data_IF_708488236410
#
_entry.id   IF_708488236410
#
_cell.length_a   1.000
_cell.length_b   1.000
_cell.length_c   1.000
_cell.angle_alpha   90.00
_cell.angle_beta   90.00
_cell.angle_gamma   90.00
#
_symmetry.space_group_name_H-M   'P 1'
#
loop_
_entity.id
_entity.type
_entity.pdbx_description
1 polymer ?
#
# COMPACT_ATOMS: atom_id res chain seq x y z
N UNK A 1 21.69 -15.54 -8.31
CA UNK A 1 20.68 -14.45 -7.75
C UNK A 1 21.45 -13.39 -6.47
N UNK A 2 21.51 -12.67 -6.27
CA UNK A 2 21.90 -11.53 -5.50
C UNK A 2 20.78 -11.03 -4.60
N UNK A 3 21.28 -10.36 -3.71
CA UNK A 3 20.81 -10.00 -2.63
C UNK A 3 19.67 -8.81 -2.10
N UNK A 4 19.78 -7.87 -3.42
CA UNK A 4 18.65 -6.84 -3.81
C UNK A 4 18.18 -7.48 -4.82
N UNK A 5 18.40 -8.05 -5.81
CA UNK A 5 17.11 -8.92 -6.54
C UNK A 5 15.89 -9.45 -5.93
N UNK A 6 16.78 -9.90 -4.94
CA UNK A 6 15.73 -10.97 -4.35
C UNK A 6 14.34 -9.62 -3.00
N UNK A 7 15.19 -8.98 -2.44
CA UNK A 7 14.51 -7.79 -1.89
C UNK A 7 13.69 -6.74 -2.95
N UNK A 8 14.54 -6.66 -3.73
CA UNK A 8 13.04 -6.18 -4.78
C UNK A 8 12.34 -6.85 -4.93
N UNK A 9 12.00 -8.09 -5.72
CA UNK A 9 11.06 -8.82 -5.95
C UNK A 9 10.29 -9.04 -4.72
N UNK A 10 10.93 -9.46 -3.71
CA UNK A 10 9.75 -9.45 -2.32
C UNK A 10 8.78 -7.70 -2.50
N UNK A 11 10.11 -6.86 -2.56
CA UNK A 11 9.12 -5.53 -2.30
C UNK A 11 8.18 -5.62 -3.34
N UNK A 12 8.20 -5.55 -4.62
CA UNK A 12 7.65 -5.65 -5.41
C UNK A 12 6.23 -6.25 -5.76
N UNK A 13 6.03 -7.73 -4.93
CA UNK A 13 5.19 -8.29 -4.92
C UNK A 13 4.66 -8.34 -3.49
N UNK A 14 4.94 -7.47 -3.20
CA UNK A 14 4.19 -7.05 -1.72
C UNK A 14 3.30 -5.85 -2.09
N UNK A 15 3.89 -4.92 -3.11
CA UNK A 15 3.31 -4.00 -3.27
C UNK A 15 2.34 -3.82 -4.48
N UNK A 16 2.63 -4.51 -5.11
CA UNK A 16 1.47 -5.33 -6.50
C UNK A 16 0.21 -6.07 -5.70
N UNK A 17 0.54 -6.85 -4.51
CA UNK A 17 -0.79 -7.52 -4.07
C UNK A 17 -1.69 -6.36 -3.34
N UNK A 18 -0.48 -5.42 -2.52
CA UNK A 18 -1.60 -3.97 -1.31
C UNK A 18 -2.17 -3.47 -2.61
N UNK A 19 -0.97 -2.21 -3.23
CA UNK A 19 -1.48 -1.32 -4.51
C UNK A 19 -2.35 -1.91 -5.56
N UNK A 20 -2.37 -2.48 -6.64
CA UNK A 20 -2.84 -3.70 -7.44
C UNK A 20 -4.28 -4.39 -6.94
N UNK A 21 -4.31 -4.75 -5.48
CA UNK A 21 -5.53 -5.54 -5.28
C UNK A 21 -6.31 -4.39 -4.82
N UNK A 22 -5.89 -3.61 -4.10
CA UNK A 22 -6.66 -2.06 -4.24
C UNK A 22 -7.63 -1.99 -5.38
N UNK A 23 -6.80 -1.28 -6.58
CA UNK A 23 -7.17 -1.54 -8.18
C UNK A 23 -8.37 -2.38 -8.00
N UNK A 24 -7.97 -3.66 -7.56
CA UNK A 24 -8.97 -4.63 -8.80
C UNK A 24 -10.07 -4.38 -7.13
N UNK A 25 -10.20 -4.45 -6.22
CA UNK A 25 -11.55 -4.51 -5.02
C UNK A 25 -12.23 -2.87 -5.52
N UNK A 26 -11.62 -1.75 -6.07
CA UNK A 26 -12.52 -0.69 -6.59
C UNK A 26 -13.06 -0.82 -7.48
N UNK A 27 -12.77 -1.89 -8.80
CA UNK A 27 -13.46 -2.09 -9.97
C UNK A 27 -13.94 -3.21 -10.01
N UNK A 28 -13.71 -3.87 -8.92
CA UNK A 28 -15.50 -5.31 -8.74
C UNK A 28 -16.47 -4.62 -8.17
N UNK A 29 -16.57 -3.51 -7.59
CA UNK A 29 -17.17 -2.90 -6.65
C UNK A 29 -18.67 -2.68 -7.12
N UNK A 30 -18.55 -2.64 -8.38
CA UNK A 30 -20.40 -2.55 -9.24
C UNK A 30 -20.85 -4.01 -9.33
N UNK A 31 -19.78 -5.13 -9.79
CA UNK A 31 -20.50 -6.18 -9.76
C UNK A 31 -20.36 -6.84 -8.24
N UNK A 32 -20.07 -6.67 -6.92
CA UNK A 32 -19.68 -6.68 -5.94
C UNK A 32 -21.50 -6.70 -5.49
N UNK A 33 -21.70 -5.33 -5.86
CA UNK A 33 -22.94 -4.40 -5.06
C UNK A 33 -24.52 -5.25 -6.10
N UNK A 34 -23.92 -5.72 -7.39
CA UNK A 34 -25.07 -6.41 -7.94
C UNK A 34 -25.52 -7.96 -8.07
N UNK A 35 -24.43 -8.24 -7.07
CA UNK A 35 -24.70 -9.82 -6.34
C UNK A 35 -25.34 -9.51 -5.00
N UNK A 36 -24.93 -8.82 -4.53
CA UNK A 36 -26.61 -8.37 -3.25
C UNK A 36 -25.84 -7.68 -2.24
N UNK A 37 -26.66 -7.14 -1.30
CA UNK A 37 -25.70 -6.17 0.16
C UNK A 37 -24.42 -6.49 0.31
N UNK A 38 -24.51 -8.19 0.98
CA UNK A 38 -23.38 -9.01 2.03
C UNK A 38 -21.99 -9.05 1.08
N UNK A 39 -22.15 -9.07 -0.58
CA UNK A 39 -21.31 -9.21 -0.88
C UNK A 39 -19.47 -8.78 -1.10
N UNK A 40 -20.27 -7.11 -1.34
CA UNK A 40 -18.75 -6.69 -1.16
C UNK A 40 -17.95 -6.54 0.01
N UNK A 41 -18.71 -6.56 1.41
CA UNK A 41 -18.07 -6.96 2.61
C UNK A 41 -17.56 -8.05 2.96
N UNK A 42 -17.88 -9.31 2.39
CA UNK A 42 -17.55 -10.62 2.23
C UNK A 42 -16.18 -10.75 1.64
N UNK A 43 -16.28 -10.33 0.29
CA UNK A 43 -15.03 -9.62 -0.68
C UNK A 43 -14.16 -9.08 0.32
N UNK A 44 -14.27 -7.51 1.18
CA UNK A 44 -13.51 -6.87 1.50
C UNK A 44 -12.91 -8.08 2.60
N UNK A 45 -13.11 -8.26 3.24
CA UNK A 45 -12.65 -9.18 4.62
C UNK A 45 -11.87 -10.54 4.27
N UNK A 46 -11.94 -10.82 2.33
CA UNK A 46 -11.36 -12.16 1.92
C UNK A 46 -10.07 -11.34 1.61
N UNK A 47 -10.21 -9.88 0.85
CA UNK A 47 -8.97 -9.36 0.36
C UNK A 47 -8.32 -8.68 1.52
N UNK A 48 -8.91 -8.54 2.35
CA UNK A 48 -7.30 -8.10 3.97
C UNK A 48 -7.08 -9.09 3.99
N UNK A 49 -7.06 -10.00 4.32
CA UNK A 49 -6.28 -11.88 4.19
C UNK A 49 -5.20 -11.60 3.47
N UNK A 50 -4.97 -10.94 2.75
CA UNK A 50 -3.83 -11.11 1.20
C UNK A 50 -3.55 -9.75 1.09
N UNK A 51 -4.05 -8.84 1.76
CA UNK A 51 -3.08 -7.38 1.37
C UNK A 51 -2.75 -7.20 2.54
N UNK A 52 -3.23 -7.51 3.74
CA UNK A 52 -2.13 -7.42 5.28
C UNK A 52 -0.78 -7.51 5.31
N UNK A 53 -0.56 -9.27 4.92
CA UNK A 53 0.95 -10.02 3.97
C UNK A 53 1.30 -9.43 3.52
N UNK A 54 0.94 -8.91 2.78
CA UNK A 54 1.48 -8.32 0.91
C UNK A 54 1.92 -6.92 1.37
N UNK A 55 0.67 -6.11 2.31
CA UNK A 55 1.43 -4.93 3.24
C UNK A 55 2.92 -5.21 4.16
N UNK A 56 2.94 -5.56 5.00
CA UNK A 56 3.80 -6.35 5.84
C UNK A 56 4.84 -6.46 5.10
N UNK A 57 4.87 -7.78 4.11
CA UNK A 57 6.26 -7.63 3.21
C UNK A 57 6.73 -6.59 2.51
N UNK A 58 5.93 -5.46 2.32
CA UNK A 58 6.29 -4.08 1.64
C UNK A 58 6.92 -3.36 2.26
N UNK A 59 6.54 -3.36 3.86
CA UNK A 59 7.16 -2.61 4.97
C UNK A 59 7.86 -3.34 5.29
N UNK A 60 8.63 -4.35 5.79
CA UNK A 60 9.64 -5.03 5.84
C UNK A 60 10.65 -5.04 4.48
N UNK A 61 10.63 -5.42 3.55
CA UNK A 61 11.77 -5.50 2.66
C UNK A 61 12.25 -3.42 1.87
N UNK A 62 10.58 -2.68 2.59
CA UNK A 62 11.53 -1.62 2.43
C UNK A 62 12.28 -0.93 3.45
N UNK A 63 11.92 -1.01 4.54
CA UNK A 63 13.18 -1.03 5.49
C UNK A 63 14.26 -1.98 5.48
N UNK A 64 14.70 -2.87 4.74
CA UNK A 64 15.73 -3.44 4.57
C UNK A 64 16.21 -2.95 3.52
N UNK A 65 15.77 -2.20 2.28
CA UNK A 65 16.61 -1.63 1.74
C UNK A 65 16.65 -0.10 2.40
N UNK A 66 15.80 0.64 2.99
CA UNK A 66 16.40 1.18 3.81
C UNK A 66 18.09 1.25 4.50
N UNK A 67 18.21 0.35 4.95
CA UNK A 67 19.19 -0.28 5.73
C UNK A 67 20.62 -0.62 5.05
N UNK A 68 19.86 -0.43 3.69
CA UNK A 68 21.23 -0.72 2.82
C UNK A 68 21.51 0.65 1.92
N UNK A 69 20.62 1.68 2.00
CA UNK A 69 21.15 2.27 1.39
C UNK A 69 21.77 3.69 2.71
N UNK A 70 22.95 3.90 1.44
CA UNK A 70 23.63 4.81 2.21
C UNK A 70 23.08 6.37 2.52
N UNK A 71 22.23 6.88 3.22
CA UNK A 71 21.53 7.83 3.30
C UNK A 71 22.46 8.88 3.48
N UNK A 72 23.43 9.05 3.91
CA UNK A 72 24.82 9.89 4.68
C UNK A 72 24.82 10.81 3.12
N UNK A 73 24.83 9.90 2.05
CA UNK A 73 25.42 10.68 0.40
C UNK A 73 24.81 11.09 -0.53
N UNK A 74 22.90 10.75 -0.24
CA UNK A 74 22.15 11.40 -0.83
C UNK A 74 21.88 12.73 -0.84
N UNK A 75 21.28 13.35 -1.76
CA UNK A 75 20.72 14.37 -1.64
C UNK A 75 19.99 14.90 -0.94
N UNK A 76 19.59 16.34 -0.95
CA UNK A 76 18.03 16.85 -0.43
C UNK A 76 16.71 16.18 -0.59
N UNK A 77 17.28 16.30 -2.02
CA UNK A 77 15.62 15.77 -2.94
C UNK A 77 15.20 14.43 -2.74
N UNK A 78 16.13 13.34 -3.18
CA UNK A 78 16.19 12.32 -2.38
C UNK A 78 15.65 12.06 -1.15
N UNK A 79 15.96 12.41 0.18
CA UNK A 79 15.79 12.54 1.51
C UNK A 79 14.44 13.20 1.79
N UNK A 80 13.81 14.31 0.97
CA UNK A 80 12.35 14.98 1.12
C UNK A 80 11.74 13.97 0.32
N UNK A 81 12.39 13.31 -0.67
CA UNK A 81 11.46 12.31 -1.56
C UNK A 81 10.62 10.91 -0.46
N UNK A 82 11.85 10.64 -0.43
CA UNK A 82 12.07 9.19 0.80
C UNK A 82 11.06 9.51 1.79
N UNK A 83 11.34 10.89 2.47
CA UNK A 83 10.13 11.05 3.63
C UNK A 83 9.26 11.56 3.23
N UNK A 84 8.84 11.55 2.19
CA UNK A 84 7.24 12.35 1.60
C UNK A 84 6.91 10.62 1.39
N UNK A 85 7.62 9.43 0.72
CA UNK A 85 7.09 8.24 0.47
C UNK A 85 6.77 7.10 1.92
N UNK A 86 8.13 7.28 2.98
CA UNK A 86 7.45 6.77 4.29
C UNK A 86 5.86 7.48 4.52
N UNK A 87 5.72 8.69 4.68
CA UNK A 87 4.58 9.09 5.42
C UNK A 87 3.01 8.83 4.36
N UNK A 88 3.46 8.48 3.12
CA UNK A 88 2.85 8.15 2.49
C UNK A 88 2.50 6.28 2.73
N UNK A 89 3.43 5.63 2.70
CA UNK A 89 3.11 4.53 2.87
C UNK A 89 2.05 4.12 4.31
N UNK A 90 2.79 5.33 5.83
CA UNK A 90 2.19 5.18 7.04
C UNK A 90 0.97 5.44 6.86
N UNK A 91 0.36 6.65 5.67
CA UNK A 91 -1.03 7.36 6.08
C UNK A 91 -1.67 5.81 5.38
N UNK A 92 -1.18 5.50 4.20
CA UNK A 92 -1.85 4.08 3.99
C UNK A 92 -2.15 3.43 4.41
N UNK A 93 -1.21 2.14 5.25
CA UNK A 93 -1.80 0.99 6.16
C UNK A 93 -2.67 1.96 7.48
N UNK A 94 -2.17 3.54 8.01
CA UNK A 94 -3.69 3.79 9.25
C UNK A 94 -4.47 4.17 8.68
N UNK A 95 -4.95 4.36 7.27
CA UNK A 95 -6.47 5.00 6.60
C UNK A 95 -6.86 3.11 6.32
N UNK A 96 -5.90 2.44 5.79
CA UNK A 96 -6.78 1.02 6.02
C UNK A 96 -7.18 0.33 7.01
N UNK A 97 -6.37 0.52 8.12
CA UNK A 97 -7.07 0.16 9.44
C UNK A 97 -8.32 0.52 9.71
N UNK A 98 -8.26 2.09 9.91
CA UNK A 98 -9.59 2.89 10.19
C UNK A 98 -10.52 2.74 8.98
N UNK A 99 -10.26 2.14 8.16
CA UNK A 99 -11.40 1.66 7.21
C UNK A 99 -12.33 0.34 7.50
N UNK A 100 -11.27 -0.83 7.81
CA UNK A 100 -11.73 -1.87 8.13
C UNK A 100 -12.64 -1.74 9.10
N UNK A 101 -12.01 -1.02 10.81
CA UNK A 101 -12.56 -1.35 11.51
C UNK A 101 -14.09 -0.36 12.04
N UNK A 102 -14.18 1.35 11.54
CA UNK A 102 -14.68 1.95 11.77
C UNK A 102 -16.27 1.48 11.43
N UNK A 103 -17.16 2.11 12.11
CA UNK A 103 -18.44 1.90 11.71
C UNK A 103 -19.51 2.72 11.21
N UNK A 104 -18.46 4.03 10.80
CA UNK A 104 -19.34 5.16 10.22
C UNK A 104 -19.51 5.35 8.46
N UNK A 105 -20.50 4.71 7.84
CA UNK A 105 -20.08 4.68 6.37
C UNK A 105 -19.27 5.80 5.50
N UNK A 106 -19.45 6.99 6.05
CA UNK A 106 -18.53 8.34 5.49
C UNK A 106 -17.02 8.07 6.42
N UNK A 107 -17.09 7.97 7.34
CA UNK A 107 -15.58 7.87 7.45
C UNK A 107 -14.87 6.38 6.95
N UNK A 108 -15.52 5.26 6.55
CA UNK A 108 -15.25 4.23 5.98
C UNK A 108 -15.25 4.83 4.15
N UNK A 109 -15.73 5.43 3.78
CA UNK A 109 -15.62 5.70 2.26
C UNK A 109 -14.57 6.48 2.09
N UNK A 110 -14.32 7.44 3.14
CA UNK A 110 -13.22 8.54 3.12
C UNK A 110 -11.60 7.94 3.47
N UNK A 111 -11.76 7.08 4.46
CA UNK A 111 -10.29 6.64 5.11
C UNK A 111 -10.08 5.53 3.61
N UNK A 112 -10.88 5.33 2.97
CA UNK A 112 -10.63 3.71 2.04
C UNK A 112 -10.27 4.74 0.58
N UNK A 113 -10.45 6.44 0.63
CA UNK A 113 -9.97 7.09 -0.41
C UNK A 113 -8.85 7.56 0.19
N UNK A 114 -8.56 7.82 0.90
CA UNK A 114 -7.17 8.89 1.47
C UNK A 114 -5.99 7.62 1.52
N UNK A 115 -6.71 6.12 1.96
CA UNK A 115 -5.81 4.95 2.40
C UNK A 115 -5.07 4.72 0.72
N UNK A 116 -5.73 4.54 -0.27
CA UNK A 116 -5.27 4.52 -1.19
C UNK A 116 -4.51 5.44 -2.55
N UNK A 117 -5.19 6.83 -2.13
CA UNK A 117 -4.59 8.01 -2.81
C UNK A 117 -2.77 7.58 -2.23
N UNK A 118 -2.59 7.11 -0.88
CA UNK A 118 -1.80 7.38 -0.15
C UNK A 118 -0.84 6.50 -0.49
N UNK A 119 -1.23 5.01 -0.78
CA UNK A 119 -0.44 3.86 -1.78
C UNK A 119 -0.15 4.22 -2.94
N UNK A 120 -1.09 4.75 -3.94
CA UNK A 120 -0.42 5.32 -5.00
C UNK A 120 0.40 6.64 -4.95
N UNK A 121 0.46 7.59 -4.15
CA UNK A 121 1.42 8.42 -4.06
C UNK A 121 2.74 8.09 -3.86
N UNK A 122 2.73 6.55 -2.66
CA UNK A 122 4.23 5.99 -2.35
C UNK A 122 4.65 4.98 -3.32
N UNK A 123 3.82 5.08 -4.14
CA UNK A 123 4.22 4.18 -5.44
C UNK A 123 4.89 4.67 -6.53
N UNK A 124 4.61 5.98 -6.90
CA UNK A 124 4.98 6.86 -7.23
C UNK A 124 6.19 7.79 -7.03
N UNK A 125 6.41 8.23 -5.33
CA UNK A 125 7.48 8.62 -5.48
C UNK A 125 8.32 7.47 -5.05
N UNK A 126 8.00 5.75 -4.99
CA UNK A 126 9.23 4.71 -5.32
C UNK A 126 9.58 4.97 -6.36
N UNK A 127 8.77 4.89 -7.75
CA UNK A 127 9.54 4.87 -8.91
C UNK A 127 10.48 6.27 -9.02
N UNK A 128 10.06 7.70 -8.39
CA UNK A 128 11.34 8.63 -8.75
C UNK A 128 12.58 8.48 -7.67
N UNK A 129 12.62 7.94 -6.88
CA UNK A 129 13.87 7.35 -5.97
C UNK A 129 14.53 6.34 -6.87
N UNK A 130 14.16 5.46 -7.99
CA UNK A 130 14.61 4.92 -8.61
C UNK A 130 14.82 5.43 -9.79
N UNK A 131 14.99 6.22 -10.30
CA UNK A 131 15.39 6.95 -11.45
C UNK A 131 16.94 7.78 -11.08
#
# INVERSE_FOLDING_TARGET
MDLDAIRTFLHLLGVAGWVGGQVLMVGLMPVLRSLGPDAPKAAAHRFARVAWPCFALAVVTGLWGLAEVGLGDRDTNYLVTLLVKLLLVGLSGAAAALHATTRSPALRGATGGVGFLAALGALLAGAMLAT
#
